data_IF_054764853309
#
_entry.id   IF_054764853309
#
_cell.length_a   1.000
_cell.length_b   1.000
_cell.length_c   1.000
_cell.angle_alpha   90.00
_cell.angle_beta   90.00
_cell.angle_gamma   90.00
#
_symmetry.space_group_name_H-M   'P 1'
#
loop_
_entity.id
_entity.type
_entity.pdbx_description
1 polymer ?
#
# COMPACT_ATOMS: atom_id res chain seq x y z
N UNK A 1 -10.71 -17.74 -22.08
CA UNK A 1 -9.96 -19.25 -21.36
C UNK A 1 -9.28 -18.20 -19.79
N UNK A 2 -9.96 -18.96 -19.17
CA UNK A 2 -9.64 -18.21 -17.55
C UNK A 2 -8.36 -18.64 -17.06
N UNK A 3 -7.22 -17.69 -17.57
CA UNK A 3 -5.88 -17.87 -17.27
C UNK A 3 -6.19 -17.94 -15.50
N UNK A 4 -5.82 -19.44 -14.68
CA UNK A 4 -5.81 -19.33 -13.43
C UNK A 4 -4.42 -18.98 -12.87
N UNK A 5 -4.27 -17.90 -12.18
CA UNK A 5 -2.53 -17.46 -11.66
C UNK A 5 -2.66 -18.26 -10.64
N UNK A 6 -1.64 -19.02 -10.51
CA UNK A 6 -1.24 -20.18 -9.85
C UNK A 6 -0.62 -19.23 -8.45
N UNK A 7 -0.90 -19.61 -7.04
CA UNK A 7 -0.65 -18.90 -6.44
C UNK A 7 0.08 -19.64 -5.60
N UNK A 8 1.46 -20.11 -5.91
CA UNK A 8 2.60 -20.96 -5.01
C UNK A 8 3.67 -20.25 -4.73
N UNK A 9 3.47 -18.69 -5.51
CA UNK A 9 4.87 -18.30 -5.21
C UNK A 9 4.87 -17.69 -3.72
N UNK A 10 3.94 -17.34 -3.31
CA UNK A 10 3.44 -16.45 -1.59
C UNK A 10 3.93 -17.21 -0.74
N UNK A 11 3.39 -19.14 -0.91
CA UNK A 11 3.69 -19.58 0.23
C UNK A 11 5.24 -20.07 0.00
N UNK A 12 5.84 -20.30 -0.83
CA UNK A 12 7.28 -20.25 -0.67
C UNK A 12 8.04 -19.04 -0.23
N UNK A 13 7.70 -18.14 0.11
CA UNK A 13 8.65 -17.22 0.59
C UNK A 13 8.39 -16.90 2.59
N UNK A 14 7.28 -17.65 2.58
CA UNK A 14 6.77 -17.87 4.26
C UNK A 14 7.77 -18.95 4.90
N UNK A 15 8.14 -19.98 4.16
CA UNK A 15 8.72 -21.16 4.76
C UNK A 15 10.33 -20.55 4.91
N UNK A 16 10.98 -19.83 4.67
CA UNK A 16 12.43 -19.22 4.92
C UNK A 16 12.32 -18.19 5.67
N UNK A 17 11.58 -18.24 6.82
CA UNK A 17 11.86 -17.49 7.98
C UNK A 17 12.75 -18.49 9.26
N UNK A 18 14.39 -17.77 8.96
CA UNK A 18 14.67 -18.68 10.46
C UNK A 18 13.92 -18.11 11.42
N UNK A 19 13.52 -19.08 12.67
CA UNK A 19 12.77 -18.65 13.76
C UNK A 19 13.93 -18.36 14.49
N UNK A 20 14.19 -17.19 14.17
CA UNK A 20 14.98 -16.24 15.73
C UNK A 20 14.30 -15.24 16.55
N UNK A 21 13.34 -16.79 17.10
CA UNK A 21 13.10 -15.87 18.79
C UNK A 21 14.16 -15.19 19.50
N UNK A 22 14.38 -14.50 19.22
CA UNK A 22 15.47 -13.28 20.30
C UNK A 22 14.68 -11.96 19.95
N UNK A 23 14.77 -11.48 20.93
CA UNK A 23 14.54 -10.17 21.04
C UNK A 23 13.39 -8.97 20.30
N UNK A 24 11.95 -9.14 20.89
CA UNK A 24 11.13 -8.15 20.48
C UNK A 24 11.51 -7.17 20.71
N UNK A 25 11.33 -6.30 19.40
CA UNK A 25 11.33 -4.52 19.75
C UNK A 25 10.48 -4.35 18.63
N UNK A 26 9.81 -3.37 20.42
CA UNK A 26 8.87 -2.39 19.99
C UNK A 26 9.30 -1.01 19.25
N UNK A 27 8.52 -0.51 18.46
CA UNK A 27 9.38 0.71 18.42
C UNK A 27 9.33 1.74 19.68
N UNK A 28 10.73 2.52 19.90
CA UNK A 28 10.30 3.63 20.86
C UNK A 28 9.80 4.50 20.40
N UNK A 29 9.28 5.67 21.31
CA UNK A 29 9.58 6.72 20.90
C UNK A 29 10.54 7.64 20.64
N UNK A 30 10.21 8.47 19.87
CA UNK A 30 11.34 9.08 18.81
C UNK A 30 11.98 8.40 17.54
N UNK A 31 11.88 6.71 17.98
CA UNK A 31 12.57 5.92 16.39
C UNK A 31 12.10 6.50 14.98
N UNK A 32 12.37 6.35 14.18
CA UNK A 32 12.00 6.41 12.68
C UNK A 32 12.02 5.11 11.91
N UNK A 33 11.29 4.96 11.01
CA UNK A 33 11.38 4.12 9.92
C UNK A 33 11.60 4.44 8.21
N UNK A 34 11.90 3.87 7.47
CA UNK A 34 11.72 3.65 5.93
C UNK A 34 11.21 2.41 5.74
N UNK A 35 10.27 2.34 4.66
CA UNK A 35 9.71 1.17 4.07
C UNK A 35 9.27 1.57 2.66
N UNK A 36 9.06 0.05 2.01
CA UNK A 36 8.68 0.12 0.77
C UNK A 36 7.80 -1.27 0.41
N UNK A 37 6.81 -0.92 -0.29
CA UNK A 37 5.99 -2.06 -0.33
C UNK A 37 5.89 -2.42 -1.92
N UNK A 38 5.33 -3.75 -2.08
CA UNK A 38 4.47 -4.13 -3.37
C UNK A 38 3.17 -4.75 -3.33
N UNK A 39 2.50 -4.90 -4.14
CA UNK A 39 0.90 -5.45 -3.95
C UNK A 39 -0.11 -5.44 -5.40
N UNK A 40 -0.92 -4.89 -4.82
CA UNK A 40 -2.01 -5.58 -5.91
C UNK A 40 -3.09 -4.22 -5.74
N UNK A 41 -3.41 -3.60 -6.47
CA UNK A 41 -4.61 -2.51 -6.72
C UNK A 41 -5.73 -2.86 -7.36
N UNK A 42 -6.74 -3.18 -6.35
CA UNK A 42 -8.65 -3.67 -7.34
C UNK A 42 -8.91 -2.42 -6.92
N UNK A 43 -9.45 -1.35 -7.88
CA UNK A 43 -10.34 -0.38 -7.91
C UNK A 43 -11.77 -1.33 -7.98
N UNK A 44 -12.39 -0.51 -7.14
CA UNK A 44 -14.07 -1.14 -7.06
C UNK A 44 -14.99 -0.70 -8.26
N UNK A 45 -14.47 0.02 -9.37
CA UNK A 45 -14.99 0.26 -10.59
C UNK A 45 -15.16 -1.08 -11.31
N UNK A 46 -16.13 -2.01 -12.15
CA UNK A 46 -16.35 -3.18 -12.75
C UNK A 46 -15.35 -2.69 -14.00
N UNK A 47 -15.05 -1.16 -14.54
CA UNK A 47 -14.26 -0.73 -15.49
C UNK A 47 -12.74 -1.12 -15.46
N UNK A 48 -12.36 -1.71 -14.70
CA UNK A 48 -10.48 -1.71 -14.46
C UNK A 48 -10.58 -2.36 -13.85
N UNK A 49 -9.33 -3.37 -14.38
CA UNK A 49 -8.48 -4.76 -13.69
C UNK A 49 -7.93 -4.39 -12.52
N UNK A 50 -7.61 -5.39 -11.67
CA UNK A 50 -6.43 -5.04 -10.57
C UNK A 50 -5.13 -4.91 -11.10
N UNK A 51 -4.35 -3.45 -10.44
CA UNK A 51 -2.76 -3.06 -10.99
C UNK A 51 -2.09 -3.42 -10.14
N UNK A 52 -0.78 -3.70 -10.40
CA UNK A 52 0.32 -3.36 -10.01
C UNK A 52 0.80 -2.26 -8.72
N UNK A 53 0.89 -2.41 -7.48
CA UNK A 53 0.69 -1.20 -6.25
C UNK A 53 2.24 -0.99 -6.16
N UNK A 54 3.06 0.17 -5.84
CA UNK A 54 4.10 -0.17 -4.74
C UNK A 54 4.52 1.44 -4.35
N UNK A 55 4.66 1.10 -3.25
CA UNK A 55 4.54 2.43 -2.25
C UNK A 55 5.89 2.68 -1.51
N UNK A 56 6.27 3.48 -1.04
CA UNK A 56 7.33 4.01 -0.38
C UNK A 56 7.22 4.81 0.65
N UNK A 57 7.70 5.05 1.89
CA UNK A 57 6.95 5.64 2.84
C UNK A 57 8.46 6.06 4.54
N UNK A 58 7.90 6.93 4.95
CA UNK A 58 8.81 7.12 5.98
C UNK A 58 7.78 7.29 7.11
N UNK A 59 8.27 6.94 8.30
CA UNK A 59 7.33 6.35 9.24
C UNK A 59 7.86 6.83 10.67
N UNK A 60 7.48 8.04 11.33
CA UNK A 60 7.73 8.35 12.61
C UNK A 60 6.90 8.02 14.32
N UNK A 61 7.39 6.93 14.94
CA UNK A 61 6.93 7.35 16.13
C UNK A 61 7.09 8.04 17.10
N UNK A 62 5.62 8.70 17.15
CA UNK A 62 5.35 9.55 18.71
C UNK A 62 5.52 8.85 19.73
N UNK A 63 5.10 7.33 19.71
CA UNK A 63 5.02 6.84 21.04
C UNK A 63 5.49 5.76 20.61
N UNK A 64 5.49 4.23 21.08
CA UNK A 64 5.47 3.05 21.06
C UNK A 64 4.07 2.67 19.88
N UNK A 65 3.07 3.71 20.58
CA UNK A 65 1.70 2.59 19.88
C UNK A 65 1.15 3.38 18.81
N UNK A 66 1.75 4.61 18.54
CA UNK A 66 1.27 5.83 17.68
C UNK A 66 2.52 5.99 16.47
N UNK A 67 1.87 6.15 14.90
CA UNK A 67 3.44 6.35 14.27
C UNK A 67 1.99 7.59 13.37
N UNK A 68 3.25 8.51 12.82
CA UNK A 68 2.93 8.98 11.85
C UNK A 68 3.74 9.05 10.03
N UNK A 69 2.77 8.40 9.34
CA UNK A 69 3.76 7.81 8.07
C UNK A 69 3.50 8.94 7.24
N UNK A 70 4.23 9.22 6.61
CA UNK A 70 4.20 10.23 5.53
C UNK A 70 4.69 8.67 3.89
N UNK A 71 3.70 8.87 2.94
CA UNK A 71 4.03 7.92 2.19
C UNK A 71 3.43 8.75 0.56
N UNK A 72 4.28 8.19 -0.26
CA UNK A 72 4.21 8.08 -1.90
C UNK A 72 3.87 6.42 -2.39
N UNK A 73 2.57 6.75 -3.35
CA UNK A 73 1.75 5.43 -3.65
C UNK A 73 1.96 5.41 -5.28
N UNK A 74 1.97 4.41 -5.77
CA UNK A 74 1.79 4.35 -7.40
C UNK A 74 1.09 3.11 -7.90
N UNK A 75 0.44 3.51 -8.64
CA UNK A 75 -0.44 2.11 -8.67
C UNK A 75 -0.78 2.04 -10.77
N UNK A 76 -1.17 1.14 -11.27
CA UNK A 76 -1.58 0.77 -12.34
C UNK A 76 -2.16 -0.14 -13.33
N UNK A 77 -3.82 -0.08 -12.58
CA UNK A 77 -4.69 -0.63 -13.19
C UNK A 77 -5.27 -0.56 -14.48
N UNK A 78 -5.46 -1.30 -15.70
CA UNK A 78 -5.55 -1.61 -16.39
C UNK A 78 -7.29 -1.55 -16.70
N UNK A 79 -7.49 -1.16 -17.81
CA UNK A 79 -9.01 -1.05 -18.05
C UNK A 79 -9.67 -2.28 -19.09
N UNK A 80 -11.14 -3.00 -18.30
CA UNK A 80 -11.23 -4.16 -18.88
C UNK A 80 -11.47 -4.51 -20.56
N UNK A 81 -11.19 -4.81 -20.95
CA UNK A 81 -10.71 -5.24 -22.78
C UNK A 81 -10.26 -4.17 -23.44
N UNK A 82 -9.45 -3.29 -22.55
CA UNK A 82 -8.93 -1.58 -23.21
C UNK A 82 -7.55 -2.16 -23.93
N UNK A 83 -7.11 -3.60 -24.00
CA UNK A 83 -5.80 -3.82 -24.37
C UNK A 83 -4.76 -3.06 -23.52
N UNK A 84 -3.73 -2.29 -24.13
CA UNK A 84 -2.91 -1.42 -23.60
C UNK A 84 -3.34 -0.18 -22.83
N UNK A 85 -4.04 0.02 -22.69
CA UNK A 85 -5.29 1.00 -21.28
C UNK A 85 -4.75 1.04 -20.12
N UNK A 86 -4.67 1.94 -19.46
CA UNK A 86 -4.11 2.00 -17.85
C UNK A 86 -4.44 3.42 -17.25
N UNK A 87 -5.01 3.38 -15.68
CA UNK A 87 -5.19 4.22 -15.27
C UNK A 87 -3.94 4.20 -14.08
N UNK A 88 -2.68 5.14 -14.49
CA UNK A 88 -2.21 5.62 -13.40
C UNK A 88 -2.42 6.66 -12.15
N UNK A 89 -2.35 5.92 -11.08
CA UNK A 89 -2.53 6.78 -9.56
C UNK A 89 -1.03 7.26 -9.12
N UNK A 90 -1.02 8.26 -8.84
CA UNK A 90 -0.12 8.69 -7.47
C UNK A 90 -0.76 8.88 -6.53
N UNK A 91 -0.20 8.34 -5.09
CA UNK A 91 -0.70 9.08 -4.19
C UNK A 91 0.49 9.49 -3.12
N UNK A 92 0.13 10.88 -2.63
CA UNK A 92 1.13 11.47 -1.17
C UNK A 92 0.44 11.44 -0.63
N UNK A 93 0.39 11.48 0.65
CA UNK A 93 -0.38 11.45 1.45
C UNK A 93 0.25 11.09 3.11
N UNK A 94 -0.60 11.73 4.22
CA UNK A 94 0.18 11.25 5.59
C UNK A 94 -0.98 10.47 6.12
N UNK A 95 -0.63 9.58 7.07
CA UNK A 95 -1.50 8.43 7.74
C UNK A 95 -1.18 8.35 9.51
N UNK A 96 -2.31 8.54 9.91
CA UNK A 96 -2.15 8.29 11.37
C UNK A 96 -2.50 6.55 11.88
N UNK A 97 -1.28 6.15 12.69
CA UNK A 97 -1.57 4.89 12.83
C UNK A 97 -1.31 4.33 14.15
N UNK A 98 -2.58 3.45 14.77
CA UNK A 98 -2.04 2.64 16.15
C UNK A 98 -1.20 1.24 15.69
N UNK A 99 -0.56 1.28 16.67
CA UNK A 99 0.06 -0.38 16.43
C UNK A 99 0.08 -0.79 18.07
N UNK A 100 -0.37 -2.33 18.09
CA UNK A 100 -0.17 -3.23 19.02
C UNK A 100 0.85 -3.59 19.25
N UNK A 101 1.22 -3.65 20.86
CA UNK A 101 2.73 -3.88 21.08
C UNK A 101 2.35 -5.51 22.17
N UNK A 102 3.48 -6.61 21.58
CA UNK A 102 3.56 -7.64 22.17
C UNK A 102 3.47 -8.60 21.20
N UNK A 103 4.26 -9.51 21.27
CA UNK A 103 4.27 -10.92 20.72
C UNK A 103 5.14 -10.37 19.39
N UNK A 104 4.80 -11.68 18.94
CA UNK A 104 6.30 -11.92 17.68
C UNK A 104 5.54 -10.91 16.03
N UNK A 105 4.16 -10.95 16.36
CA UNK A 105 3.33 -10.22 15.15
C UNK A 105 2.68 -8.88 16.29
N UNK A 106 3.02 -7.96 15.64
CA UNK A 106 2.16 -6.37 15.43
C UNK A 106 1.16 -5.73 14.94
N UNK A 107 -0.10 -6.24 15.20
CA UNK A 107 -0.99 -5.36 14.24
C UNK A 107 -0.83 -4.06 14.67
N UNK A 108 -1.87 -3.62 12.98
CA UNK A 108 -1.84 -2.24 13.46
C UNK A 108 -2.63 -1.81 12.19
N UNK A 109 -3.32 -0.99 12.69
CA UNK A 109 -4.66 -0.12 12.13
C UNK A 109 -4.09 1.51 11.77
N UNK A 110 -4.71 2.18 10.72
CA UNK A 110 -4.31 3.28 10.50
C UNK A 110 -6.08 4.16 9.61
N UNK A 111 -5.91 5.65 9.82
CA UNK A 111 -6.02 6.20 8.83
C UNK A 111 -5.73 7.42 8.18
N UNK A 112 -5.64 8.30 7.04
CA UNK A 112 -4.40 9.00 6.93
C UNK A 112 -5.74 9.86 5.40
N UNK A 113 -4.98 11.01 4.96
CA UNK A 113 -5.42 12.09 3.96
C UNK A 113 -4.05 11.61 2.79
N UNK A 114 -4.70 11.87 1.69
CA UNK A 114 -3.58 12.38 0.43
C UNK A 114 -4.75 13.32 -0.74
N UNK A 115 -3.25 13.29 -1.59
CA UNK A 115 -3.33 14.12 -2.77
C UNK A 115 -3.14 12.56 -4.02
N UNK A 116 -4.45 12.46 -4.64
CA UNK A 116 -4.10 11.79 -5.78
C UNK A 116 -3.63 12.09 -6.85
N UNK A 117 -2.96 11.48 -8.17
CA UNK A 117 -2.75 12.45 -9.31
C UNK A 117 -3.56 10.91 -10.18
N UNK A 118 -4.07 11.32 -11.23
CA UNK A 118 -4.68 10.36 -11.71
C UNK A 118 -4.46 10.57 -13.12
N UNK A 119 -3.84 9.51 -14.12
CA UNK A 119 -3.81 9.70 -15.53
C UNK A 119 -4.19 8.66 -16.33
N UNK A 120 -5.07 8.58 -17.22
CA UNK A 120 -5.30 7.75 -18.14
C UNK A 120 -4.07 7.60 -19.25
N UNK A 121 -3.37 6.68 -19.50
CA UNK A 121 -2.17 6.20 -20.50
C UNK A 121 -2.92 5.02 -20.97
N UNK A 122 -2.44 4.92 -22.59
CA UNK A 122 -2.04 4.22 -23.68
C UNK A 122 -0.93 4.26 -24.31
N UNK A 123 -0.76 2.79 -24.43
CA UNK A 123 1.12 1.90 -24.93
C UNK A 123 1.85 2.67 -24.31
N UNK A 124 1.97 3.61 -23.10
CA UNK A 124 2.85 4.56 -22.20
C UNK A 124 2.57 5.70 -22.16
N UNK A 125 1.49 6.24 -23.62
CA UNK A 125 1.82 8.05 -23.48
C UNK A 125 0.34 7.96 -23.07
N UNK A 126 0.47 9.11 -22.51
CA UNK A 126 -0.98 10.29 -21.79
C UNK A 126 -1.93 10.20 -22.95
N UNK A 127 -2.95 10.22 -22.22
CA UNK A 127 -4.23 10.28 -23.29
C UNK A 127 -5.33 11.34 -22.63
N UNK A 128 -4.74 12.36 -21.80
CA UNK A 128 -5.33 12.88 -21.29
C UNK A 128 -4.51 13.82 -19.87
N UNK A 129 -5.16 15.63 -19.50
CA UNK A 129 -4.11 16.07 -18.95
C UNK A 129 -4.78 14.94 -17.43
N UNK A 130 -3.52 14.93 -16.56
CA UNK A 130 -3.63 14.69 -15.20
C UNK A 130 -4.57 15.45 -14.23
N UNK A 131 -5.44 14.24 -13.67
CA UNK A 131 -6.74 15.19 -12.71
C UNK A 131 -5.97 14.62 -11.13
N UNK A 132 -6.19 15.88 -10.02
CA UNK A 132 -5.98 15.60 -8.75
C UNK A 132 -6.94 15.78 -8.02
N UNK A 133 -7.29 15.05 -7.33
CA UNK A 133 -8.24 14.80 -6.08
C UNK A 133 -7.66 14.05 -5.05
N UNK A 134 -8.72 14.54 -3.71
CA UNK A 134 -8.09 14.58 -2.43
C UNK A 134 -9.03 13.11 -2.34
N UNK A 135 -8.69 12.40 -1.03
CA UNK A 135 -9.15 10.85 -0.82
C UNK A 135 -8.42 11.01 0.51
N UNK A 136 -9.45 10.12 1.57
CA UNK A 136 -9.13 9.12 2.79
C UNK A 136 -8.44 7.78 2.36
N UNK A 137 -7.71 7.39 3.51
CA UNK A 137 -7.54 5.88 3.31
C UNK A 137 -7.58 5.32 4.86
N UNK A 138 -8.41 4.37 4.75
CA UNK A 138 -8.32 3.37 5.73
C UNK A 138 -7.25 2.04 5.45
N UNK A 139 -6.74 1.69 6.83
CA UNK A 139 -5.60 0.67 6.53
C UNK A 139 -5.37 -0.36 7.59
N UNK A 140 -4.85 -1.51 7.54
CA UNK A 140 -5.04 -2.22 8.50
C UNK A 140 -3.81 -3.78 7.89
N UNK A 141 -2.86 -4.16 9.24
CA UNK A 141 -2.13 -4.50 8.91
C UNK A 141 -1.40 -5.74 10.03
N UNK A 142 -0.41 -6.22 9.74
CA UNK A 142 0.92 -6.96 10.43
C UNK A 142 1.89 -6.22 10.28
N UNK A 143 2.87 -6.63 11.24
CA UNK A 143 4.06 -6.21 11.23
C UNK A 143 4.92 -7.37 11.57
N UNK A 144 5.60 -7.66 11.43
CA UNK A 144 6.83 -9.03 12.26
C UNK A 144 8.29 -8.48 12.13
N UNK A 145 8.96 -7.94 12.95
CA UNK A 145 10.47 -8.38 13.12
C UNK A 145 11.65 -9.24 13.04
N UNK A 146 12.05 -9.14 12.03
CA UNK A 146 12.99 -10.33 11.60
C UNK A 146 14.60 -9.81 12.00
N UNK A 147 14.41 -8.65 12.47
CA UNK A 147 16.03 -8.39 12.75
C UNK A 147 15.68 -7.02 13.83
N UNK A 148 16.66 -6.97 14.92
CA UNK A 148 16.31 -5.45 15.72
C UNK A 148 16.18 -4.48 14.76
N UNK A 149 16.29 -4.13 13.53
CA UNK A 149 16.27 -2.99 12.78
C UNK A 149 15.33 -3.06 11.47
N UNK A 150 14.54 -4.22 11.51
CA UNK A 150 14.34 -4.66 9.78
C UNK A 150 12.86 -5.82 10.72
N UNK A 151 11.83 -5.25 9.97
CA UNK A 151 10.30 -5.86 10.03
C UNK A 151 9.84 -6.17 8.97
N UNK A 152 9.13 -7.28 8.45
CA UNK A 152 8.25 -7.51 7.50
C UNK A 152 7.05 -7.14 7.67
N UNK A 153 6.36 -6.88 6.58
CA UNK A 153 5.12 -6.22 7.16
C UNK A 153 3.99 -6.68 6.13
N UNK A 154 2.72 -7.20 6.15
CA UNK A 154 1.63 -6.92 5.40
C UNK A 154 0.61 -6.21 5.82
N UNK A 155 -0.37 -5.46 4.90
CA UNK A 155 -1.09 -4.08 4.87
C UNK A 155 -2.57 -4.35 3.72
N UNK A 156 -3.18 -4.21 4.78
CA UNK A 156 -4.65 -4.07 3.31
C UNK A 156 -4.99 -2.47 3.61
N UNK A 157 -5.52 -2.18 2.41
CA UNK A 157 -5.77 -0.92 2.86
C UNK A 157 -7.04 -0.40 1.99
N UNK A 158 -8.12 0.85 2.20
CA UNK A 158 -9.33 0.75 1.11
C UNK A 158 -9.05 2.44 1.31
N UNK A 159 -9.04 2.87 -0.33
CA UNK A 159 -8.92 3.93 -0.51
C UNK A 159 -10.03 5.02 -1.11
N UNK A 160 -10.19 5.77 -0.23
CA UNK A 160 -11.51 6.73 -0.64
C UNK A 160 -11.09 8.06 -1.46
N UNK A 161 -11.22 7.70 -2.51
CA UNK A 161 -11.05 9.09 -3.85
C UNK A 161 -12.36 9.84 -4.22
N UNK A 162 -12.27 11.35 -4.16
CA UNK A 162 -13.25 12.44 -5.02
C UNK A 162 -13.24 11.71 -6.01
N UNK A 163 -14.52 11.63 -6.67
CA UNK A 163 -15.10 11.54 -7.90
C UNK A 163 -14.28 12.59 -8.95
N UNK A 164 -13.83 11.61 -10.38
CA UNK A 164 -13.13 12.30 -11.44
C UNK A 164 -14.21 12.55 -12.40
N UNK A 165 -13.61 13.90 -12.86
CA UNK A 165 -14.95 14.62 -13.64
C UNK A 165 -14.51 14.47 -15.33
N UNK A 166 -13.75 14.78 -15.70
CA UNK A 166 -12.84 14.65 -17.25
C UNK A 166 -12.61 13.28 -17.66
N UNK A 167 -12.74 11.59 -17.04
CA UNK A 167 -12.46 11.10 -17.80
C UNK A 167 -12.57 9.47 -16.99
N UNK A 168 -12.17 8.59 -16.76
CA UNK A 168 -12.25 7.62 -16.26
C UNK A 168 -13.74 7.21 -15.29
N UNK A 169 -13.25 6.25 -14.48
CA UNK A 169 -14.20 5.88 -13.29
C UNK A 169 -14.66 7.13 -12.33
N UNK A 170 -16.31 6.79 -12.16
CA UNK A 170 -17.18 7.62 -11.59
C UNK A 170 -16.61 7.43 -10.18
N UNK A 171 -16.35 6.11 -9.85
CA UNK A 171 -15.55 5.75 -8.31
C UNK A 171 -14.41 5.16 -8.62
N UNK A 172 -13.34 6.07 -8.37
CA UNK A 172 -11.71 5.30 -8.63
C UNK A 172 -11.59 5.10 -6.90
N UNK A 173 -12.26 4.43 -6.17
CA UNK A 173 -11.90 3.89 -5.12
C UNK A 173 -11.05 2.91 -5.24
N UNK A 174 -10.94 1.74 -4.08
CA UNK A 174 -10.35 0.70 -4.21
C UNK A 174 -9.62 0.08 -2.96
N UNK A 175 -9.49 -1.44 -2.99
CA UNK A 175 -8.73 -2.16 -2.52
C UNK A 175 -6.96 -2.27 -2.75
N UNK A 176 -6.48 -2.56 -1.48
CA UNK A 176 -5.00 -2.36 -2.35
C UNK A 176 -4.33 -3.56 -0.98
N UNK A 177 -3.60 -4.47 -1.05
CA UNK A 177 -2.78 -5.46 -0.78
C UNK A 177 -1.42 -5.54 -0.85
N UNK A 178 -0.71 -5.31 0.03
CA UNK A 178 0.77 -5.26 -0.13
C UNK A 178 1.36 -6.02 0.71
N UNK A 179 2.22 -6.68 0.57
CA UNK A 179 3.59 -6.71 1.44
C UNK A 179 5.10 -5.87 0.98
N UNK A 180 5.62 -5.35 2.45
CA UNK A 180 6.47 -4.87 1.95
C UNK A 180 8.00 -5.02 3.36
N UNK A 181 8.50 -4.02 3.48
CA UNK A 181 9.73 -4.00 4.48
C UNK A 181 9.96 -2.53 5.05
N UNK A 182 10.13 -2.77 6.19
CA UNK A 182 10.86 -1.63 7.30
C UNK A 182 12.32 -1.73 7.64
N UNK A 183 12.94 -0.81 7.49
CA UNK A 183 14.33 -0.39 8.15
C UNK A 183 14.11 0.48 9.35
N UNK A 184 14.22 0.03 10.29
CA UNK A 184 14.29 1.45 11.92
C UNK A 184 15.82 1.69 11.90
N UNK A 185 15.89 3.24 12.60
CA UNK A 185 17.13 3.73 13.25
C UNK A 185 16.77 4.86 13.64
#
# INVERSE_FOLDING_TARGET
MKTVFKLPIIAAAMALLPAAAEAQRTPRTDSAAIGADVGVFRPSEDALDSGLALDGFYEYYTSPRVSLRLGLGWTNPGYEGGGNRNLRYVRIGGDLIHNWEGGTIHPFVGAGLGVYVMEPRHDGDSLADSESKLGGVLLGGIEMFTSNTVSIKAEASYHLISNVDNFGPENPDGFKLTLGLKKYF
#
